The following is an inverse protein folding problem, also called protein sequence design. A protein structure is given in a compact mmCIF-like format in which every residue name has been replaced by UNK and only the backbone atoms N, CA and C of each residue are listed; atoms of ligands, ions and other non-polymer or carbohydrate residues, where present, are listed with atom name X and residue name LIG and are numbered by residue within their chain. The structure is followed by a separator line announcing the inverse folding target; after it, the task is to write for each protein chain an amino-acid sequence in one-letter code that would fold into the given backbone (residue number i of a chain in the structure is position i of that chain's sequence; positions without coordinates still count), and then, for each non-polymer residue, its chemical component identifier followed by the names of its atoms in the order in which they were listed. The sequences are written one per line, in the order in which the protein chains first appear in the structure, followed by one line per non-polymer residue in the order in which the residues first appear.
data_IF_579009186313
#
_entry.id   IF_579009186313
#
_cell.length_a   1.000
_cell.length_b   1.000
_cell.length_c   1.000
_cell.angle_alpha   90.00
_cell.angle_beta   90.00
_cell.angle_gamma   90.00
#
_symmetry.space_group_name_H-M   'P 1'
#
loop_
_entity.id
_entity.type
_entity.pdbx_description
1 polymer ?
#
# COMPACT_ATOMS: atom_id res chain seq x y z
N UNK A 1 8.77 -17.89 5.54
CA UNK A 1 8.08 -17.29 5.32
C UNK A 1 7.08 -16.30 5.51
N UNK A 2 6.56 -15.30 6.16
CA UNK A 2 5.63 -14.92 6.42
C UNK A 2 4.69 -14.18 5.40
N UNK A 3 3.29 -15.05 4.85
CA UNK A 3 2.65 -14.81 4.03
C UNK A 3 2.51 -13.16 3.77
N UNK A 4 2.74 -12.24 2.65
CA UNK A 4 2.78 -11.16 2.70
C UNK A 4 0.96 -10.81 3.02
N UNK A 5 0.00 -11.71 2.42
CA UNK A 5 -1.25 -11.59 3.22
C UNK A 5 -1.49 -11.21 4.67
N UNK A 6 -0.93 -11.88 5.16
CA UNK A 6 -0.63 -11.94 6.80
C UNK A 6 -0.39 -10.58 7.65
N UNK A 7 0.68 -10.25 6.96
CA UNK A 7 1.58 -8.82 7.47
C UNK A 7 0.62 -7.78 6.48
N UNK A 8 -0.42 -7.74 5.64
CA UNK A 8 -1.10 -6.97 5.07
C UNK A 8 -2.17 -6.35 5.21
N UNK A 9 -3.05 -7.99 5.95
CA UNK A 9 -4.46 -7.70 6.61
C UNK A 9 -4.50 -6.42 7.40
N UNK A 10 -3.81 -6.56 8.92
CA UNK A 10 -3.80 -5.23 9.89
C UNK A 10 -4.12 -3.80 9.15
N UNK A 11 -2.96 -3.84 8.22
CA UNK A 11 -2.82 -2.54 7.40
C UNK A 11 -4.01 -1.80 6.83
N UNK A 12 -4.79 -2.93 5.75
CA UNK A 12 -5.60 -3.04 5.08
C UNK A 12 -6.88 -2.74 5.77
N UNK A 13 -7.23 -3.32 7.05
CA UNK A 13 -8.31 -3.36 7.67
C UNK A 13 -7.96 -1.49 8.95
N UNK A 14 -7.08 -1.32 9.13
CA UNK A 14 -6.64 0.53 9.24
C UNK A 14 -6.92 1.47 8.41
N UNK A 15 -6.72 1.18 6.97
CA UNK A 15 -6.79 2.27 6.14
C UNK A 15 -8.22 2.28 6.00
N UNK A 16 -8.55 0.92 5.64
CA UNK A 16 -10.60 1.18 5.38
C UNK A 16 -11.59 1.57 6.15
N UNK A 17 -10.93 1.55 7.44
CA UNK A 17 -11.26 2.04 9.00
C UNK A 17 -11.48 3.16 8.77
N UNK A 18 -10.63 4.05 8.31
CA UNK A 18 -9.95 5.69 8.60
C UNK A 18 -10.66 6.02 7.05
N UNK A 19 -10.98 5.46 6.17
CA UNK A 19 -11.77 5.40 5.11
C UNK A 19 -12.91 5.88 5.15
N UNK A 20 -13.73 5.02 6.18
CA UNK A 20 -14.69 4.74 6.18
C UNK A 20 -15.18 5.61 7.20
N UNK A 21 -14.71 6.23 8.17
CA UNK A 21 -14.77 7.31 9.39
C UNK A 21 -15.01 8.58 8.56
N UNK A 22 -14.03 8.94 7.65
CA UNK A 22 -14.24 9.75 6.72
C UNK A 22 -14.84 9.85 5.83
N UNK A 23 -15.63 8.85 5.32
CA UNK A 23 -16.58 8.82 4.12
C UNK A 23 -15.95 9.30 2.85
N UNK A 24 -14.16 8.83 2.80
CA UNK A 24 -13.43 8.96 2.06
C UNK A 24 -13.60 8.07 1.06
N UNK A 25 -13.81 6.96 1.47
CA UNK A 25 -13.42 5.43 0.61
C UNK A 25 -13.49 5.11 -0.95
N UNK A 26 -13.78 6.32 -1.70
CA UNK A 26 -13.87 6.94 -3.16
C UNK A 26 -12.26 7.04 -3.24
N UNK A 27 -11.72 7.68 -2.78
CA UNK A 27 -10.60 8.80 -2.58
C UNK A 27 -9.40 7.16 -2.43
N UNK A 28 -9.34 6.45 -1.22
CA UNK A 28 -8.79 5.82 -0.47
C UNK A 28 -8.92 5.02 -1.84
N UNK A 29 -9.54 4.43 -2.31
CA UNK A 29 -9.92 3.48 -3.42
C UNK A 29 -8.87 3.77 -4.76
N UNK A 30 -9.06 4.65 -5.07
CA UNK A 30 -8.41 5.39 -5.68
C UNK A 30 -6.80 5.07 -5.67
N UNK A 31 -6.29 6.14 -4.55
CA UNK A 31 -5.07 6.44 -4.02
C UNK A 31 -4.16 4.47 -3.96
N UNK A 32 -5.08 3.49 -3.48
CA UNK A 32 -4.61 2.11 -3.31
C UNK A 32 -4.54 1.68 -4.62
N UNK A 33 -5.06 1.67 -5.42
CA UNK A 33 -4.95 1.53 -7.25
C UNK A 33 -3.81 2.23 -7.45
N UNK A 34 -3.76 3.33 -7.67
CA UNK A 34 -2.61 3.84 -8.43
C UNK A 34 -1.36 3.22 -7.19
N UNK A 35 -1.31 2.99 -5.99
CA UNK A 35 -0.06 2.92 -5.15
C UNK A 35 -0.18 1.26 -5.98
N UNK A 36 -0.85 0.06 -5.89
CA UNK A 36 -0.61 -0.76 -6.63
C UNK A 36 -0.26 -0.90 -7.94
N UNK A 37 -0.38 0.33 -8.70
CA UNK A 37 0.44 0.51 -10.24
C UNK A 37 1.81 0.55 -10.20
N UNK A 38 1.90 1.84 -9.18
CA UNK A 38 3.67 2.13 -8.60
C UNK A 38 4.33 1.18 -8.64
N UNK A 39 3.89 0.39 -7.35
CA UNK A 39 4.65 -0.86 -6.85
C UNK A 39 4.83 -1.99 -8.17
N UNK A 40 4.33 -1.91 -9.21
CA UNK A 40 4.29 -2.74 -10.51
C UNK A 40 5.18 -2.32 -11.23
N UNK A 41 5.31 -0.97 -11.25
CA UNK A 41 6.56 -0.09 -12.03
C UNK A 41 8.01 -1.15 -11.94
N UNK A 42 8.63 -1.30 -12.95
CA UNK A 42 9.76 -1.64 -13.03
C UNK A 42 11.02 -0.96 -12.46
N UNK A 43 10.71 0.41 -12.44
CA UNK A 43 11.87 1.31 -11.44
C UNK A 43 11.29 1.68 -10.02
N UNK A 44 10.32 1.33 -9.74
CA UNK A 44 9.76 1.55 -8.69
C UNK A 44 10.31 0.24 -7.96
N UNK A 45 9.82 -1.06 -8.48
CA UNK A 45 9.98 -2.47 -8.17
C UNK A 45 11.50 -2.63 -8.18
N UNK A 46 12.75 -2.31 -8.41
CA UNK A 46 13.93 -2.07 -8.43
C UNK A 46 14.30 -0.92 -7.40
N UNK A 47 13.51 -0.05 -6.78
CA UNK A 47 13.21 0.78 -5.42
C UNK A 47 13.53 0.12 -3.98
N UNK A 48 12.13 -0.36 -4.24
CA UNK A 48 11.43 -0.98 -3.16
C UNK A 48 12.51 -2.13 -2.40
N UNK A 49 13.54 -2.85 -3.03
CA UNK A 49 14.20 -3.86 -2.55
C UNK A 49 15.36 -2.91 -2.03
N UNK A 50 15.80 -1.70 -2.28
CA UNK A 50 16.84 -0.84 -2.04
C UNK A 50 17.30 -0.77 -1.01
N UNK A 51 18.36 -0.93 -0.14
CA UNK A 51 18.18 -0.42 1.53
C UNK A 51 18.49 0.82 1.78
N UNK A 52 19.34 1.36 0.34
CA UNK A 52 19.50 3.50 0.39
C UNK A 52 18.40 3.57 0.29
N UNK A 53 17.14 3.22 -0.12
CA UNK A 53 16.02 3.94 -0.26
C UNK A 53 15.08 2.84 0.55
N UNK A 54 15.39 3.55 2.18
CA UNK A 54 14.38 3.29 3.28
C UNK A 54 13.38 3.70 2.98
N UNK A 55 12.12 3.64 3.56
CA UNK A 55 10.85 4.71 3.56
C UNK A 55 10.55 4.89 4.92
N UNK A 56 11.08 6.42 4.61
CA UNK A 56 10.30 7.43 5.88
C UNK A 56 9.69 7.16 6.70
#
# INVERSE_FOLDING_TARGET
MADKTTIARPYAKAAFQEARGQKLLGAWSEALRVAAAVVKDPRVATLLGNPRVTAI
#
